data_IF_797826901236
#
_entry.id   IF_797826901236
#
_cell.length_a   1.000
_cell.length_b   1.000
_cell.length_c   1.000
_cell.angle_alpha   90.00
_cell.angle_beta   90.00
_cell.angle_gamma   90.00
#
_symmetry.space_group_name_H-M   'P 1'
#
loop_
_entity.id
_entity.type
_entity.pdbx_description
1 polymer ?
#
# COMPACT_ATOMS: atom_id res chain seq x y z
N UNK A 1 12.97 44.20 -7.85
CA UNK A 1 11.25 44.58 -8.13
C UNK A 1 10.68 43.50 -8.91
N UNK A 2 10.32 42.45 -8.30
CA UNK A 2 9.33 41.20 -8.69
C UNK A 2 8.48 40.75 -8.29
N UNK A 3 7.73 42.21 -7.84
CA UNK A 3 6.35 41.50 -6.52
C UNK A 3 5.24 42.82 -7.18
N UNK A 4 4.83 42.58 -8.23
CA UNK A 4 3.51 43.28 -8.96
C UNK A 4 2.80 42.62 -10.04
N UNK A 5 2.31 41.47 -10.02
CA UNK A 5 1.29 41.32 -10.93
C UNK A 5 0.53 39.80 -10.18
N UNK A 6 -0.54 39.93 -9.44
CA UNK A 6 -1.67 38.58 -8.98
C UNK A 6 -2.48 39.15 -8.48
N UNK A 7 -3.40 40.63 -8.97
CA UNK A 7 -4.28 40.41 -8.43
C UNK A 7 -5.56 40.54 -9.29
N UNK A 8 -5.61 39.07 -9.87
CA UNK A 8 -7.16 38.39 -10.60
C UNK A 8 -6.63 37.16 -10.49
N UNK A 9 -6.35 36.57 -9.64
CA UNK A 9 -6.15 34.69 -9.39
C UNK A 9 -7.23 34.45 -8.80
N UNK A 10 -8.76 34.43 -9.16
CA UNK A 10 -9.45 33.44 -8.57
C UNK A 10 -8.50 32.22 -8.14
N UNK A 11 -9.01 31.96 -7.22
CA UNK A 11 -8.43 30.50 -5.83
C UNK A 11 -9.70 29.18 -7.09
N UNK A 12 -8.66 28.86 -7.53
CA UNK A 12 -9.16 27.71 -8.42
C UNK A 12 -9.95 26.56 -7.79
N UNK A 13 -10.87 26.66 -6.49
CA UNK A 13 -11.05 25.50 -5.49
C UNK A 13 -10.99 24.24 -6.31
N UNK A 14 -10.01 23.82 -5.74
CA UNK A 14 -9.82 22.35 -6.46
C UNK A 14 -11.08 21.21 -6.22
N UNK A 15 -11.75 21.00 -7.01
CA UNK A 15 -12.71 20.11 -7.07
C UNK A 15 -12.80 19.07 -5.78
N UNK A 16 -13.11 19.27 -4.66
CA UNK A 16 -12.86 18.10 -3.12
C UNK A 16 -13.97 17.03 -3.46
N UNK A 17 -13.45 15.99 -4.65
CA UNK A 17 -14.06 15.09 -4.85
C UNK A 17 -13.68 13.89 -3.75
N UNK A 18 -14.72 13.88 -2.62
CA UNK A 18 -14.21 12.49 -2.26
C UNK A 18 -15.03 11.18 -2.25
N UNK A 19 -13.98 10.42 -2.42
CA UNK A 19 -14.12 8.62 -3.00
C UNK A 19 -13.94 8.03 -2.21
N UNK A 20 -15.40 7.05 -1.87
CA UNK A 20 -15.44 5.95 -0.47
C UNK A 20 -14.57 5.07 -1.05
N UNK A 21 -14.11 4.04 -0.07
CA UNK A 21 -13.23 3.08 -0.29
C UNK A 21 -14.47 1.61 -0.03
N UNK A 22 -15.21 2.45 0.45
CA UNK A 22 -16.47 0.97 1.15
C UNK A 22 -16.90 0.07 0.20
N UNK A 23 -16.94 0.34 -0.96
CA UNK A 23 -17.53 -0.65 -1.65
C UNK A 23 -15.93 -1.71 -1.74
N UNK A 24 -15.40 -1.58 -2.52
CA UNK A 24 -13.79 -2.54 -1.72
C UNK A 24 -13.52 -3.12 -0.56
N UNK A 25 -14.43 -2.71 0.28
CA UNK A 25 -14.36 -2.91 2.00
C UNK A 25 -15.27 -3.93 2.03
N UNK A 26 -16.46 -4.14 1.36
CA UNK A 26 -18.16 -4.45 1.53
C UNK A 26 -17.30 -5.68 0.82
N UNK A 27 -16.58 -5.70 -0.88
CA UNK A 27 -16.28 -6.75 -1.22
C UNK A 27 -15.92 -7.82 -1.09
N UNK A 28 -14.10 -7.72 -0.06
CA UNK A 28 -13.52 -7.70 0.38
C UNK A 28 -14.34 -9.03 1.75
N UNK A 29 -15.08 -8.44 2.51
CA UNK A 29 -15.93 -8.99 3.75
C UNK A 29 -16.91 -9.77 3.33
N UNK A 30 -17.15 -9.60 1.70
CA UNK A 30 -18.73 -10.65 1.20
C UNK A 30 -17.37 -11.89 0.51
N UNK A 31 -16.06 -12.03 0.31
CA UNK A 31 -15.69 -12.42 -0.48
C UNK A 31 -15.23 -14.09 0.59
N UNK A 32 -14.80 -15.05 -0.20
CA UNK A 32 -14.50 -16.14 0.81
C UNK A 32 -13.11 -15.66 1.37
N UNK A 33 -12.81 -16.57 2.61
CA UNK A 33 -12.01 -16.37 3.45
C UNK A 33 -10.78 -16.93 2.62
N UNK A 34 -9.18 -15.73 2.89
CA UNK A 34 -8.09 -16.40 1.88
C UNK A 34 -8.03 -17.38 1.65
N UNK A 35 -7.54 -18.28 2.45
CA UNK A 35 -7.16 -19.63 2.40
C UNK A 35 -8.18 -19.95 1.40
N UNK A 36 -9.65 -19.70 1.13
CA UNK A 36 -10.04 -20.32 -0.08
C UNK A 36 -10.46 -19.43 -1.50
N UNK A 37 -9.62 -18.54 -1.66
CA UNK A 37 -9.17 -17.92 -2.78
C UNK A 37 -8.07 -18.63 -4.04
N UNK A 38 -8.19 -18.20 -4.79
CA UNK A 38 -7.38 -19.15 -5.82
C UNK A 38 -6.18 -17.60 -5.64
N UNK A 39 -5.05 -18.25 -5.65
CA UNK A 39 -3.77 -17.02 -5.59
C UNK A 39 -3.54 -16.35 -6.14
N UNK A 40 -4.13 -16.06 -7.73
CA UNK A 40 -4.03 -14.80 -8.17
C UNK A 40 -5.38 -14.15 -7.60
N UNK A 41 -6.28 -14.10 -7.04
CA UNK A 41 -7.38 -13.53 -6.26
C UNK A 41 -6.68 -13.10 -4.91
N UNK A 42 -6.00 -13.80 -4.14
CA UNK A 42 -5.19 -13.41 -2.98
C UNK A 42 -4.25 -12.76 -3.10
N UNK A 43 -3.58 -12.52 -4.46
CA UNK A 43 -2.37 -11.83 -4.75
C UNK A 43 -2.96 -10.32 -5.52
N UNK A 44 -3.67 -10.06 -6.35
CA UNK A 44 -4.81 -8.87 -6.18
C UNK A 44 -5.38 -7.74 -5.14
N UNK A 45 -5.74 -9.16 -4.06
CA UNK A 45 -6.26 -8.67 -2.89
C UNK A 45 -5.23 -8.05 -1.59
N UNK A 46 -4.32 -8.83 -2.08
CA UNK A 46 -3.06 -8.33 -1.21
C UNK A 46 -2.62 -7.26 -1.38
N UNK A 47 -2.02 -7.20 -2.94
CA UNK A 47 -1.84 -6.24 -3.83
C UNK A 47 -2.41 -4.70 -3.53
N UNK A 48 -3.46 -4.70 -3.19
CA UNK A 48 -4.34 -3.62 -2.84
C UNK A 48 -4.55 -3.40 -1.89
N UNK A 49 -4.48 -4.15 -0.76
CA UNK A 49 -4.19 -3.71 0.85
C UNK A 49 -3.19 -2.95 1.11
N UNK A 50 -1.99 -3.72 0.37
CA UNK A 50 -0.44 -3.17 0.51
C UNK A 50 -0.49 -1.88 0.03
N UNK A 51 -1.35 -1.38 -1.62
CA UNK A 51 -1.62 -0.22 -1.62
C UNK A 51 -1.85 0.92 -0.82
N UNK A 52 -3.06 0.37 -0.41
CA UNK A 52 -3.87 1.66 0.24
C UNK A 52 -3.31 1.82 2.03
N UNK A 53 -3.33 0.42 2.80
CA UNK A 53 -2.77 0.59 4.01
C UNK A 53 -1.02 0.76 4.21
N UNK A 54 -0.14 0.49 3.07
CA UNK A 54 1.03 0.78 3.07
C UNK A 54 1.62 2.07 1.85
N UNK A 55 0.81 2.67 1.49
CA UNK A 55 0.81 3.77 0.46
C UNK A 55 2.11 3.36 -0.54
N UNK A 56 1.77 1.83 -0.61
CA UNK A 56 2.74 1.21 -1.73
C UNK A 56 2.55 1.63 -3.33
N UNK A 57 3.33 2.21 -3.71
CA UNK A 57 2.85 2.26 -5.40
C UNK A 57 3.41 0.71 -5.90
N UNK A 58 2.73 0.50 -7.02
CA UNK A 58 2.88 -1.06 -7.78
C UNK A 58 4.47 -0.92 -7.99
N UNK A 59 5.45 -0.12 -8.03
CA UNK A 59 6.59 -0.01 -8.15
C UNK A 59 7.48 -1.23 -6.72
N UNK A 60 7.30 -0.15 -5.77
CA UNK A 60 7.46 -0.38 -4.27
C UNK A 60 6.68 -1.98 -3.94
N UNK A 61 5.87 -2.76 -4.72
CA UNK A 61 5.39 -3.66 -4.53
C UNK A 61 6.17 -4.93 -5.35
N UNK A 62 5.90 -4.37 -6.29
CA UNK A 62 7.13 -4.84 -7.57
C UNK A 62 8.54 -5.62 -6.88
N UNK A 63 9.03 -4.42 -6.38
CA UNK A 63 10.52 -4.67 -6.01
C UNK A 63 10.28 -4.89 -4.20
N UNK A 64 9.06 -5.51 -3.79
CA UNK A 64 9.06 -6.18 -2.11
C UNK A 64 10.31 -7.28 -2.51
N UNK A 65 11.11 -7.84 -1.71
CA UNK A 65 11.74 -8.86 -1.46
C UNK A 65 11.85 -9.84 0.10
N UNK A 66 10.90 -10.81 -0.57
CA UNK A 66 9.75 -11.55 1.01
C UNK A 66 10.50 -12.48 1.62
N UNK A 67 11.93 -12.68 1.17
CA UNK A 67 13.16 -12.89 1.78
C UNK A 67 13.77 -12.33 3.00
N UNK A 68 13.37 -10.88 3.05
CA UNK A 68 13.89 -10.18 3.96
C UNK A 68 13.03 -9.56 4.72
N UNK A 69 11.24 -9.76 4.30
CA UNK A 69 10.28 -9.44 5.30
C UNK A 69 10.27 -10.39 5.88
N UNK A 70 9.55 -9.60 7.27
CA UNK A 70 8.80 -10.64 8.57
C UNK A 70 8.02 -10.50 9.13
N UNK A 71 7.35 -10.96 10.24
CA UNK A 71 6.15 -10.48 10.27
C UNK A 71 7.12 -10.13 12.48
N UNK A 72 7.04 -9.20 12.94
CA UNK A 72 7.13 -8.91 13.95
C UNK A 72 6.48 -8.68 14.57
N UNK A 73 6.10 -9.55 15.86
CA UNK A 73 4.59 -8.70 16.44
C UNK A 73 3.63 -9.26 15.44
N UNK A 74 2.77 -8.13 15.56
CA UNK A 74 1.55 -7.71 14.92
C UNK A 74 2.06 -6.60 14.03
N UNK A 75 3.16 -6.63 13.47
CA UNK A 75 3.27 -6.16 12.47
C UNK A 75 4.13 -6.78 11.40
N UNK A 76 3.76 -6.71 10.12
CA UNK A 76 4.73 -6.95 9.06
C UNK A 76 5.32 -6.35 8.38
N UNK A 77 6.86 -6.43 8.37
CA UNK A 77 7.70 -5.89 7.69
C UNK A 77 8.19 -6.14 6.05
N UNK A 78 7.74 -5.12 5.33
CA UNK A 78 8.02 -5.23 3.82
C UNK A 78 9.77 -4.67 3.95
N UNK A 79 10.23 -5.85 3.24
CA UNK A 79 11.62 -5.04 2.70
C UNK A 79 11.45 -4.51 1.34
N UNK A 80 11.36 -3.40 0.75
CA UNK A 80 12.04 -2.74 -0.65
C UNK A 80 12.41 -2.61 -0.89
N UNK A 81 13.03 -3.40 -1.82
CA UNK A 81 14.28 -3.33 -2.16
C UNK A 81 14.73 -2.60 -3.53
N UNK A 82 15.26 -1.16 -4.22
CA UNK A 82 15.23 -0.44 -5.41
C UNK A 82 16.33 -0.88 -5.72
N UNK A 83 16.58 -1.59 -6.65
CA UNK A 83 17.73 -1.73 -7.37
C UNK A 83 18.52 -0.60 -8.31
N UNK A 84 17.65 0.49 -8.28
CA UNK A 84 18.12 1.71 -8.85
C UNK A 84 18.50 2.49 -8.58
N UNK A 85 18.10 2.41 -7.24
CA UNK A 85 18.28 3.61 -6.20
C UNK A 85 19.90 3.43 -5.36
N UNK A 86 20.71 4.22 -5.31
CA UNK A 86 21.75 3.68 -4.75
C UNK A 86 22.11 4.84 -3.58
N UNK A 87 22.06 4.62 -2.40
CA UNK A 87 22.71 5.81 -1.43
C UNK A 87 24.08 5.64 -1.13
N UNK A 88 24.62 6.35 -1.46
CA UNK A 88 26.66 6.00 -1.18
C UNK A 88 26.68 4.92 -1.13
N UNK A 89 26.25 4.07 -3.13
CA UNK A 89 26.68 3.05 -3.62
C UNK A 89 26.03 1.79 -3.10
N UNK A 90 25.91 1.73 -2.34
CA UNK A 90 24.83 1.08 -1.64
C UNK A 90 23.20 0.63 -2.30
N UNK A 91 22.77 -0.51 -2.47
CA UNK A 91 21.28 -0.53 -2.74
C UNK A 91 20.67 -0.19 -1.59
N UNK A 92 19.67 0.57 -1.66
CA UNK A 92 18.75 1.17 -0.72
C UNK A 92 17.65 -0.05 -0.65
N UNK A 93 17.16 -0.15 0.90
CA UNK A 93 16.30 -1.11 1.40
C UNK A 93 15.44 -0.05 2.12
N UNK A 94 14.21 -0.18 1.83
CA UNK A 94 13.58 0.60 2.55
C UNK A 94 12.87 0.13 3.09
N UNK A 95 12.14 -0.05 4.63
CA UNK A 95 11.01 -1.42 5.00
C UNK A 95 9.73 -0.50 5.41
N UNK A 96 8.41 -0.49 4.65
CA UNK A 96 7.20 -0.55 4.87
C UNK A 96 6.60 -1.35 6.02
N UNK A 97 6.00 -0.96 7.31
CA UNK A 97 5.86 -1.23 8.75
C UNK A 97 3.91 -1.76 8.09
N UNK A 98 3.20 -2.67 8.27
CA UNK A 98 2.27 -2.66 8.33
C UNK A 98 1.73 -3.46 9.27
N UNK A 99 0.10 -2.69 9.76
CA UNK A 99 -0.25 -3.54 11.24
C UNK A 99 -0.92 -4.06 11.41
N UNK A 100 -1.17 -5.25 12.01
CA UNK A 100 -2.43 -6.08 11.84
C UNK A 100 -3.93 -5.51 12.34
N UNK A 101 -4.92 -5.84 11.25
CA UNK A 101 -6.06 -5.15 11.42
C UNK A 101 -7.15 -6.42 12.06
N UNK A 102 -8.34 -5.69 13.18
CA UNK A 102 -9.51 -6.66 13.84
C UNK A 102 -9.68 -7.43 12.70
N UNK A 103 -10.28 -6.66 12.19
CA UNK A 103 -11.08 -7.40 10.77
C UNK A 103 -10.26 -8.02 9.85
N UNK A 104 -10.11 -9.42 9.72
CA UNK A 104 -9.36 -10.38 9.02
C UNK A 104 -9.28 -10.27 7.66
N UNK A 105 -10.59 -9.97 7.46
CA UNK A 105 -11.12 -10.21 5.94
C UNK A 105 -10.48 -8.89 5.30
N UNK A 106 -10.39 -8.19 5.78
CA UNK A 106 -9.19 -6.72 5.49
C UNK A 106 -8.12 -6.05 5.99
N UNK A 107 -7.30 -7.33 6.52
CA UNK A 107 -6.31 -7.29 7.47
C UNK A 107 -5.01 -7.54 6.60
N UNK A 108 -4.28 -6.92 6.16
CA UNK A 108 -3.03 -6.62 5.15
C UNK A 108 -1.77 -8.02 5.25
N UNK A 109 -2.30 -7.94 7.28
CA UNK A 109 -0.87 -9.01 7.89
C UNK A 109 -1.52 -10.38 7.43
N UNK A 110 -2.88 -10.06 7.79
CA UNK A 110 -3.31 -12.00 7.29
C UNK A 110 -3.50 -12.41 6.14
N UNK A 111 -3.51 -11.55 5.10
CA UNK A 111 -3.78 -11.81 3.39
C UNK A 111 -2.55 -12.09 3.56
N UNK A 112 -1.23 -11.60 3.74
CA UNK A 112 0.22 -11.49 3.36
C UNK A 112 0.51 -12.89 3.98
N UNK A 113 0.03 -13.72 5.11
CA UNK A 113 0.13 -14.57 5.95
C UNK A 113 -0.14 -15.93 5.29
N UNK A 114 -1.19 -15.95 4.57
CA UNK A 114 -2.18 -16.78 3.63
C UNK A 114 -1.97 -16.95 1.78
N UNK A 115 -1.29 -16.12 1.79
CA UNK A 115 -0.52 -16.01 0.31
C UNK A 115 0.62 -16.61 0.08
#
# INVERSE_FOLDING_TARGET
SFLKAGHSLGFVDTKHEIYSIDPVLTFFRSSPNNQALPLTELAKKLSWLLGVCGFMRPDDIFCTDVSKSDIVGDKLQLAVVFPKEKRGRQRIIKYVHLSRHTDLAICPVQAYIDY
#
